data_IF_786054274274
#
_entry.id   IF_786054274274
#
_cell.length_a   1.000
_cell.length_b   1.000
_cell.length_c   1.000
_cell.angle_alpha   90.00
_cell.angle_beta   90.00
_cell.angle_gamma   90.00
#
_symmetry.space_group_name_H-M   'P 1'
#
loop_
_entity.id
_entity.type
_entity.pdbx_description
1 polymer ?
#
# COMPACT_ATOMS: atom_id res chain seq x y z
N UNK A 1 24.07 -80.01 -61.95
CA UNK A 1 24.34 -78.90 -61.64
C UNK A 1 24.14 -78.12 -60.38
N UNK A 2 23.84 -78.58 -59.32
CA UNK A 2 25.20 -78.24 -58.06
C UNK A 2 25.35 -76.57 -58.42
N UNK A 3 24.95 -75.55 -57.49
CA UNK A 3 25.27 -76.03 -55.72
C UNK A 3 25.26 -74.43 -54.89
N UNK A 4 24.60 -74.25 -53.73
CA UNK A 4 24.94 -74.00 -52.71
C UNK A 4 24.53 -72.11 -52.23
N UNK A 5 24.01 -72.51 -51.27
CA UNK A 5 24.53 -71.27 -49.90
C UNK A 5 24.63 -69.56 -50.10
N UNK A 6 24.57 -68.83 -49.07
CA UNK A 6 23.92 -68.76 -48.19
C UNK A 6 23.02 -67.41 -48.03
N UNK A 7 22.47 -66.88 -46.68
CA UNK A 7 22.32 -65.37 -46.57
C UNK A 7 22.66 -64.71 -45.58
N UNK A 8 22.37 -62.82 -45.75
CA UNK A 8 22.66 -61.98 -44.52
C UNK A 8 21.82 -61.31 -45.03
N UNK A 9 21.41 -60.56 -44.14
CA UNK A 9 21.37 -59.93 -42.31
C UNK A 9 20.77 -59.10 -42.16
N UNK A 10 20.58 -58.97 -40.58
CA UNK A 10 19.88 -58.47 -39.41
C UNK A 10 19.87 -57.12 -39.89
N UNK A 11 18.35 -56.42 -39.24
CA UNK A 11 18.01 -54.81 -38.92
C UNK A 11 16.69 -54.80 -38.19
N UNK A 12 16.74 -55.45 -37.24
CA UNK A 12 15.78 -55.08 -36.51
C UNK A 12 15.70 -54.22 -35.36
N UNK A 13 15.40 -52.40 -35.36
CA UNK A 13 15.32 -51.47 -35.03
C UNK A 13 15.14 -51.50 -33.82
N UNK A 14 15.37 -52.34 -32.52
CA UNK A 14 14.91 -51.96 -31.57
C UNK A 14 14.56 -50.37 -30.97
N UNK A 15 13.30 -50.01 -30.99
CA UNK A 15 12.83 -48.54 -29.84
C UNK A 15 12.69 -48.84 -28.71
N UNK A 16 13.98 -48.82 -28.16
CA UNK A 16 14.03 -48.05 -26.89
C UNK A 16 13.59 -47.00 -26.55
N UNK A 17 12.28 -47.07 -26.26
CA UNK A 17 11.48 -46.02 -25.11
C UNK A 17 11.84 -45.31 -24.20
N UNK A 18 13.15 -44.77 -24.09
CA UNK A 18 12.99 -44.22 -22.57
C UNK A 18 11.69 -43.49 -22.71
N UNK A 19 11.07 -43.63 -21.15
CA UNK A 19 9.96 -42.78 -20.58
C UNK A 19 10.95 -41.68 -19.76
N UNK A 20 11.37 -40.83 -20.61
CA UNK A 20 11.97 -39.42 -20.04
C UNK A 20 10.87 -39.37 -18.65
N UNK A 21 11.05 -39.58 -17.71
CA UNK A 21 10.12 -39.03 -16.51
C UNK A 21 10.09 -37.66 -16.63
N UNK A 22 9.02 -37.03 -17.03
CA UNK A 22 9.02 -35.49 -16.45
C UNK A 22 8.82 -35.87 -15.09
N UNK A 23 9.77 -34.82 -14.42
CA UNK A 23 9.83 -34.56 -13.21
C UNK A 23 8.89 -33.12 -13.29
N UNK A 24 7.77 -33.08 -12.88
CA UNK A 24 7.02 -32.17 -12.68
C UNK A 24 7.58 -31.50 -11.83
N UNK A 25 8.42 -30.58 -11.65
CA UNK A 25 8.35 -29.19 -10.90
C UNK A 25 7.20 -28.91 -10.51
N UNK A 26 7.15 -29.31 -9.22
CA UNK A 26 6.08 -28.45 -8.49
C UNK A 26 6.26 -27.39 -8.84
N UNK A 27 5.56 -26.36 -8.55
CA UNK A 27 5.65 -24.88 -8.29
C UNK A 27 6.15 -25.05 -7.58
N UNK A 28 6.96 -24.20 -7.26
CA UNK A 28 8.10 -23.71 -5.91
C UNK A 28 7.23 -22.95 -5.17
N UNK A 29 6.81 -23.38 -3.70
CA UNK A 29 5.95 -22.96 -2.89
C UNK A 29 6.54 -21.44 -2.68
N UNK A 30 5.84 -20.37 -2.90
CA UNK A 30 5.93 -19.13 -2.87
C UNK A 30 6.58 -18.78 -1.56
N UNK A 31 8.00 -18.22 -1.82
CA UNK A 31 8.70 -17.69 -0.74
C UNK A 31 8.47 -17.25 0.68
N UNK A 32 8.21 -18.44 1.56
CA UNK A 32 7.89 -18.37 2.61
C UNK A 32 7.71 -16.71 3.31
N UNK A 33 8.28 -15.65 2.87
CA UNK A 33 8.04 -14.15 2.91
C UNK A 33 6.94 -13.97 2.58
N UNK A 34 6.08 -13.97 1.97
CA UNK A 34 4.57 -13.65 1.15
C UNK A 34 3.46 -14.76 1.57
N UNK A 35 3.83 -15.31 2.40
CA UNK A 35 2.72 -16.21 3.00
C UNK A 35 1.76 -15.91 4.23
N UNK A 36 0.84 -15.39 3.76
CA UNK A 36 -0.07 -14.41 4.35
C UNK A 36 -0.33 -14.99 5.60
N UNK A 37 -0.43 -14.46 6.37
CA UNK A 37 -0.94 -14.88 8.47
C UNK A 37 -2.04 -15.27 8.32
N UNK A 38 -2.30 -16.39 9.16
CA UNK A 38 -3.26 -17.47 9.68
C UNK A 38 -4.27 -15.88 10.60
N UNK A 39 -5.26 -17.02 10.36
CA UNK A 39 -6.83 -16.17 10.60
C UNK A 39 -6.83 -15.94 12.59
N UNK A 40 -5.84 -16.92 13.07
CA UNK A 40 -5.98 -17.07 14.27
C UNK A 40 -4.36 -17.20 15.08
N UNK A 41 -3.90 -16.32 14.72
CA UNK A 41 -2.32 -16.05 15.64
C UNK A 41 -2.73 -15.46 16.57
N UNK A 42 -2.09 -15.95 18.31
CA UNK A 42 -1.64 -15.70 19.49
C UNK A 42 -1.09 -14.56 19.72
N UNK A 43 0.29 -15.22 19.17
CA UNK A 43 1.10 -14.50 19.29
C UNK A 43 2.57 -14.01 17.84
N UNK A 44 2.41 -12.86 18.04
CA UNK A 44 3.52 -12.78 16.46
C UNK A 44 4.72 -12.38 17.25
N UNK A 45 6.13 -12.72 15.99
CA UNK A 45 7.18 -12.14 16.56
C UNK A 45 7.44 -10.60 16.26
N UNK A 46 8.18 -10.20 17.49
CA UNK A 46 8.22 -8.86 17.25
C UNK A 46 9.55 -8.28 16.76
N UNK A 47 9.42 -7.26 15.74
CA UNK A 47 10.10 -6.62 15.46
C UNK A 47 10.99 -5.52 15.60
N UNK A 48 11.75 -5.37 15.77
CA UNK A 48 11.99 -4.19 16.88
C UNK A 48 12.87 -3.25 16.13
N UNK A 49 13.41 -3.44 14.71
CA UNK A 49 14.51 -2.68 13.97
C UNK A 49 13.43 -1.35 14.10
N UNK A 50 14.47 -0.29 14.24
CA UNK A 50 13.69 1.37 13.84
C UNK A 50 12.95 1.65 12.83
N UNK A 51 13.47 0.75 11.61
CA UNK A 51 13.28 1.03 9.85
C UNK A 51 12.87 -0.18 9.24
N UNK A 52 11.95 -0.85 8.13
CA UNK A 52 12.00 -1.84 7.38
C UNK A 52 11.82 -0.60 5.89
N UNK A 53 12.87 -1.39 5.39
CA UNK A 53 12.77 -0.67 4.19
C UNK A 53 12.17 -1.78 2.64
N UNK A 54 11.42 -1.80 1.91
CA UNK A 54 11.07 -2.24 1.35
C UNK A 54 11.09 -1.46 0.03
N UNK A 55 11.98 -1.59 -1.10
CA UNK A 55 12.42 -1.63 -2.74
C UNK A 55 12.47 -1.88 -3.32
N UNK A 56 11.10 -1.84 -4.44
CA UNK A 56 11.08 -2.88 -5.63
C UNK A 56 12.39 -3.33 -6.18
N UNK A 57 12.93 -4.11 -6.88
CA UNK A 57 13.82 -4.42 -7.49
C UNK A 57 15.43 -4.39 -6.79
N UNK A 58 15.28 -4.40 -5.65
CA UNK A 58 16.17 -4.09 -4.65
C UNK A 58 16.54 -5.31 -3.54
N UNK A 59 17.49 -6.29 -3.42
CA UNK A 59 17.61 -7.45 -2.63
C UNK A 59 17.12 -7.28 -0.69
N UNK A 60 16.19 -8.43 -0.46
CA UNK A 60 15.47 -8.22 0.80
C UNK A 60 16.30 -8.62 1.73
N UNK A 61 17.45 -9.50 1.67
CA UNK A 61 18.58 -10.36 2.00
C UNK A 61 18.62 -9.93 3.66
N UNK A 62 18.07 -8.47 4.14
CA UNK A 62 18.00 -8.40 5.56
C UNK A 62 16.96 -8.79 6.65
N UNK A 63 16.34 -8.95 5.85
CA UNK A 63 14.82 -9.35 6.01
C UNK A 63 14.24 -11.24 5.72
N UNK A 64 14.93 -12.00 5.20
CA UNK A 64 15.19 -13.35 5.60
C UNK A 64 14.52 -13.72 6.54
N UNK A 65 15.51 -13.66 7.83
CA UNK A 65 15.43 -14.58 9.20
C UNK A 65 13.72 -13.83 9.93
N UNK A 66 13.28 -13.11 8.69
CA UNK A 66 11.96 -13.31 9.37
C UNK A 66 10.77 -13.88 8.03
N UNK A 67 11.26 -14.14 6.82
CA UNK A 67 10.16 -15.18 6.37
C UNK A 67 9.80 -16.68 6.65
N UNK A 68 10.68 -17.05 7.93
CA UNK A 68 9.78 -18.26 8.51
C UNK A 68 8.96 -17.90 9.87
N UNK A 69 9.02 -16.36 9.95
CA UNK A 69 7.97 -15.56 11.08
C UNK A 69 6.54 -16.28 10.27
N UNK A 70 5.61 -16.71 11.18
CA UNK A 70 4.20 -17.19 10.29
C UNK A 70 3.43 -15.27 10.64
N UNK A 71 4.02 -14.50 11.88
CA UNK A 71 3.23 -13.09 11.90
C UNK A 71 4.63 -12.29 12.38
N UNK A 72 4.25 -11.10 12.25
CA UNK A 72 5.44 -10.03 12.68
C UNK A 72 4.22 -8.94 13.44
N UNK A 73 4.55 -8.26 14.22
CA UNK A 73 4.40 -6.84 14.77
C UNK A 73 5.94 -6.03 14.90
N UNK A 74 5.52 -5.12 14.18
CA UNK A 74 6.73 -4.36 14.08
C UNK A 74 6.31 -2.48 14.86
N UNK A 75 7.15 -2.81 15.61
CA UNK A 75 7.31 -1.45 16.28
C UNK A 75 8.22 -0.39 15.62
N UNK A 76 8.62 -0.41 14.18
CA UNK A 76 9.46 0.58 14.05
C UNK A 76 8.35 0.73 12.58
N UNK A 77 9.21 2.11 12.01
CA UNK A 77 8.83 2.51 10.72
C UNK A 77 9.09 1.32 9.61
N UNK A 78 7.87 1.29 8.65
CA UNK A 78 7.72 0.13 7.46
C UNK A 78 7.87 1.18 6.16
N UNK A 79 8.57 1.11 5.65
CA UNK A 79 9.08 2.67 4.21
C UNK A 79 8.91 1.18 3.34
N UNK A 80 7.81 1.47 2.06
CA UNK A 80 7.50 0.67 0.96
C UNK A 80 7.71 1.72 -0.41
N UNK A 81 8.33 1.14 -1.62
CA UNK A 81 8.66 1.95 -2.55
C UNK A 81 8.92 1.19 -4.02
N UNK A 82 8.69 1.67 -4.94
CA UNK A 82 8.62 1.15 -6.36
C UNK A 82 7.68 -0.22 -6.49
N UNK A 83 6.82 -0.32 -5.88
CA UNK A 83 6.17 -1.62 -5.96
C UNK A 83 4.97 -1.01 -6.84
N UNK A 84 4.28 -1.91 -7.96
CA UNK A 84 3.31 -1.86 -8.07
C UNK A 84 1.78 -2.36 -7.62
N UNK A 85 1.83 -3.44 -6.38
CA UNK A 85 1.00 -3.76 -5.54
C UNK A 85 1.46 -4.08 -4.89
N UNK A 86 0.79 -3.86 -3.47
CA UNK A 86 1.51 -4.29 -2.09
C UNK A 86 1.28 -5.41 -1.53
N UNK A 87 0.51 -6.09 -2.22
CA UNK A 87 0.65 -7.83 -2.25
C UNK A 87 1.98 -8.19 -2.32
N UNK A 88 2.97 -7.97 -3.37
CA UNK A 88 4.15 -7.84 -3.81
C UNK A 88 5.01 -7.65 -3.21
N UNK A 89 4.78 -6.85 -1.91
CA UNK A 89 6.12 -6.63 -0.43
C UNK A 89 6.18 -7.72 0.37
N UNK A 90 7.23 -8.38 0.05
CA UNK A 90 7.57 -8.95 1.31
C UNK A 90 7.12 -9.01 2.45
N UNK A 91 6.82 -10.26 3.23
CA UNK A 91 6.28 -10.10 4.69
C UNK A 91 5.37 -9.19 5.11
N UNK A 92 4.84 -8.21 4.02
CA UNK A 92 3.16 -7.65 4.53
C UNK A 92 1.89 -8.01 4.74
N UNK A 93 2.20 -8.90 3.78
CA UNK A 93 0.59 -9.71 4.60
C UNK A 93 0.99 -10.73 5.88
N UNK A 94 2.15 -10.47 6.49
CA UNK A 94 2.74 -11.59 8.13
C UNK A 94 2.53 -10.36 8.76
N UNK A 95 2.23 -9.20 8.71
CA UNK A 95 2.05 -7.76 9.40
C UNK A 95 0.84 -7.38 10.25
N UNK A 96 0.67 -7.96 11.52
CA UNK A 96 -0.36 -7.49 11.97
C UNK A 96 -0.53 -6.21 12.83
N UNK A 97 0.38 -5.65 13.38
CA UNK A 97 0.56 -4.56 13.79
C UNK A 97 1.69 -3.68 13.73
N UNK A 98 1.61 -2.53 12.65
CA UNK A 98 2.77 -1.73 12.13
C UNK A 98 2.19 -0.52 13.24
N UNK A 99 3.87 -0.21 14.09
CA UNK A 99 3.77 1.28 13.98
C UNK A 99 3.32 2.41 13.48
N UNK A 100 4.51 2.65 12.63
CA UNK A 100 4.09 3.42 11.17
C UNK A 100 4.59 2.98 10.21
N UNK A 101 4.01 3.52 8.98
CA UNK A 101 3.74 3.00 7.20
C UNK A 101 3.90 4.28 6.89
N UNK A 102 4.80 4.18 5.81
CA UNK A 102 5.42 5.64 5.06
C UNK A 102 5.11 4.31 3.45
N UNK A 103 4.64 4.47 2.69
CA UNK A 103 4.30 4.56 1.10
C UNK A 103 4.62 5.38 0.35
N UNK A 104 5.58 5.34 -0.51
CA UNK A 104 5.76 6.14 -2.12
C UNK A 104 4.72 5.39 -3.18
N UNK A 105 3.90 6.36 -3.54
CA UNK A 105 2.44 6.16 -4.21
C UNK A 105 3.07 6.01 -5.71
N UNK A 106 3.99 6.64 -6.04
CA UNK A 106 4.25 6.87 -7.92
C UNK A 106 3.94 5.76 -8.54
N UNK A 107 4.08 4.27 -8.17
CA UNK A 107 3.69 2.90 -8.67
C UNK A 107 2.29 2.40 -8.32
N UNK A 108 2.08 2.97 -7.73
CA UNK A 108 0.51 2.30 -6.84
C UNK A 108 -0.43 2.87 -7.54
N UNK A 109 -1.92 2.38 -7.55
CA UNK A 109 -2.88 2.52 -7.94
C UNK A 109 -3.77 2.72 -6.77
N UNK A 110 -3.57 1.99 -5.73
CA UNK A 110 -4.69 1.55 -4.72
C UNK A 110 -3.58 0.96 -3.67
N UNK A 111 -4.18 0.62 -2.43
CA UNK A 111 -3.77 0.22 -0.81
C UNK A 111 -4.31 -1.47 -1.00
N UNK A 112 -4.53 -2.38 -2.49
CA UNK A 112 -4.55 -3.71 -2.22
C UNK A 112 -3.47 -4.12 -1.56
N UNK A 113 -3.91 -5.11 -0.29
CA UNK A 113 -2.64 -5.78 0.36
C UNK A 113 -2.91 -5.00 1.93
N UNK A 114 -3.14 -3.91 1.97
CA UNK A 114 -3.43 -3.38 3.08
C UNK A 114 -3.88 -4.09 4.45
N UNK A 115 -4.93 -4.52 3.49
CA UNK A 115 -6.07 -4.97 4.34
C UNK A 115 -5.58 -6.44 5.33
N UNK A 116 -4.54 -7.13 4.47
CA UNK A 116 -4.05 -7.88 6.17
C UNK A 116 -3.35 -7.79 7.50
N UNK A 117 -3.07 -6.15 7.11
CA UNK A 117 -2.74 -5.46 8.57
C UNK A 117 -3.82 -5.38 9.16
N UNK A 118 -4.30 -5.62 10.58
CA UNK A 118 -5.23 -5.50 11.32
C UNK A 118 -5.12 -4.07 12.20
N UNK A 119 -3.41 -3.42 12.61
CA UNK A 119 -3.69 -2.10 12.82
C UNK A 119 -2.66 -1.55 12.73
N UNK A 120 -2.62 -0.21 11.98
CA UNK A 120 -1.70 0.98 11.66
C UNK A 120 -1.74 1.99 12.36
N UNK A 121 -1.20 2.30 13.40
CA UNK A 121 -0.71 4.05 14.02
C UNK A 121 -0.66 5.16 13.51
N UNK A 122 0.38 5.09 12.30
CA UNK A 122 0.31 6.23 11.53
C UNK A 122 1.34 6.04 9.68
N UNK A 123 -0.01 6.22 9.27
CA UNK A 123 -0.02 6.22 7.65
C UNK A 123 0.61 7.19 7.13
N UNK A 124 1.44 7.37 6.30
CA UNK A 124 2.19 8.41 4.98
C UNK A 124 2.22 7.80 3.88
N UNK A 125 1.16 8.34 3.16
CA UNK A 125 1.34 8.46 1.63
C UNK A 125 1.70 9.67 0.90
N UNK A 126 3.13 9.15 0.37
CA UNK A 126 4.17 10.13 -0.18
C UNK A 126 4.05 9.86 -1.99
N UNK A 127 3.80 11.01 -2.57
CA UNK A 127 3.84 11.19 -4.42
C UNK A 127 5.38 12.00 -4.56
N UNK A 128 5.17 11.71 -5.91
CA UNK A 128 6.75 12.79 -6.37
C UNK A 128 5.77 13.72 -7.37
N UNK A 129 4.61 14.32 -6.56
CA UNK A 129 3.84 15.20 -7.44
C UNK A 129 4.60 16.83 -7.29
N UNK A 130 5.40 17.20 -8.40
CA UNK A 130 6.00 18.43 -8.48
C UNK A 130 5.41 19.26 -8.67
N UNK A 131 5.18 20.86 -8.32
CA UNK A 131 4.45 21.62 -8.84
C UNK A 131 4.73 22.03 -10.07
N UNK A 132 4.09 22.09 -11.20
CA UNK A 132 4.33 22.44 -12.54
C UNK A 132 5.22 21.69 -13.51
N UNK A 133 5.09 20.22 -13.40
CA UNK A 133 6.17 19.71 -13.94
C UNK A 133 6.06 18.61 -14.95
N UNK A 134 5.75 17.82 -16.29
CA UNK A 134 5.38 17.35 -17.10
C UNK A 134 6.82 15.30 -16.69
N UNK A 135 6.30 15.01 -14.87
CA UNK A 135 6.16 13.81 -14.81
C UNK A 135 5.06 13.15 -14.76
N UNK A 136 4.38 12.36 -15.24
CA UNK A 136 3.19 11.56 -14.89
C UNK A 136 2.54 11.63 -13.15
N UNK A 137 1.58 11.90 -13.70
CA UNK A 137 0.59 12.37 -12.27
C UNK A 137 1.12 10.93 -11.63
N UNK A 138 0.66 10.58 -9.89
CA UNK A 138 0.99 9.34 -9.91
C UNK A 138 -0.11 8.82 -9.76
N UNK A 139 -0.01 7.65 -10.14
CA UNK A 139 -1.39 6.47 -11.02
C UNK A 139 -2.50 6.47 -9.62
N UNK A 140 -2.08 6.56 -8.41
CA UNK A 140 -2.37 6.59 -7.46
C UNK A 140 -3.93 7.36 -7.17
N UNK A 141 -5.04 6.63 -7.29
CA UNK A 141 -6.40 7.09 -7.06
C UNK A 141 -7.39 6.76 -6.49
N UNK A 142 -7.07 5.80 -5.06
CA UNK A 142 -8.01 5.22 -4.44
C UNK A 142 -7.47 4.59 -2.84
N UNK A 143 -7.79 4.85 -1.68
CA UNK A 143 -7.78 4.30 -0.87
C UNK A 143 -7.86 2.62 -0.43
N UNK A 144 -8.54 2.12 -1.56
CA UNK A 144 -8.87 0.96 -1.79
C UNK A 144 -7.91 -0.67 -0.53
N UNK A 145 -8.64 -0.62 -0.10
CA UNK A 145 -7.51 -1.81 0.53
C UNK A 145 -6.85 -1.39 2.39
N UNK A 146 -7.29 0.07 2.34
CA UNK A 146 -7.32 0.25 4.18
C UNK A 146 -8.64 -0.11 4.57
N UNK A 147 -8.79 -1.26 5.90
CA UNK A 147 -9.25 -1.16 6.50
C UNK A 147 -9.29 -1.16 8.03
N UNK A 148 -8.01 -0.17 8.10
CA UNK A 148 -7.56 -0.50 9.75
C UNK A 148 -8.20 0.32 10.93
N UNK A 149 -8.45 -0.72 11.66
CA UNK A 149 -9.22 -0.04 12.76
C UNK A 149 -8.85 1.05 13.70
N UNK A 150 -7.24 1.03 14.15
CA UNK A 150 -5.93 1.82 14.75
C UNK A 150 -5.18 3.04 14.50
N UNK A 151 -6.17 3.86 13.31
CA UNK A 151 -5.35 4.60 12.12
C UNK A 151 -5.50 5.81 13.13
N UNK A 152 -4.55 6.68 13.60
CA UNK A 152 -4.56 7.88 14.63
C UNK A 152 -3.66 8.85 13.74
N UNK A 153 -3.30 8.28 12.70
CA UNK A 153 -2.84 9.68 11.75
C UNK A 153 -2.32 9.15 10.60
N UNK A 154 -3.28 10.21 9.16
CA UNK A 154 -3.39 10.04 7.94
C UNK A 154 -2.56 10.89 7.62
N UNK A 155 -1.31 11.07 6.87
CA UNK A 155 -0.75 12.02 6.47
C UNK A 155 -0.42 11.89 4.49
N UNK A 156 -0.79 12.67 3.83
CA UNK A 156 -0.46 12.76 2.34
C UNK A 156 0.61 13.53 2.19
N UNK A 157 1.47 13.39 1.42
CA UNK A 157 2.38 14.27 1.12
C UNK A 157 2.77 14.53 -0.43
N UNK A 158 2.93 15.10 -1.14
CA UNK A 158 3.62 15.29 -2.85
C UNK A 158 2.88 14.64 -3.34
N UNK A 159 1.05 14.29 -3.84
CA UNK A 159 0.57 13.82 -4.16
C UNK A 159 -0.23 14.35 -4.65
N UNK A 160 -1.44 13.46 -5.63
CA UNK A 160 -2.38 13.91 -6.08
C UNK A 160 -3.84 13.41 -4.86
N UNK A 161 -4.76 14.45 -4.56
CA UNK A 161 -5.95 13.96 -4.17
C UNK A 161 -7.26 13.93 -4.87
N UNK A 162 -7.49 12.84 -5.34
CA UNK A 162 -8.95 12.50 -5.42
C UNK A 162 -8.47 10.98 -4.20
N UNK A 163 -9.16 10.99 -3.17
CA UNK A 163 -9.29 9.78 -2.01
C UNK A 163 -10.50 9.27 -2.13
N UNK A 164 -10.85 8.03 -2.85
CA UNK A 164 -12.03 7.59 -2.78
C UNK A 164 -12.10 5.93 -2.52
N UNK A 165 -12.81 5.18 -1.75
CA UNK A 165 -13.21 3.68 -1.94
C UNK A 165 -12.53 3.31 -0.59
N UNK A 166 -12.25 4.16 0.82
CA UNK A 166 -11.57 3.78 1.88
C UNK A 166 -12.87 3.37 2.73
N UNK A 167 -12.66 2.48 3.41
CA UNK A 167 -13.95 1.67 5.12
C UNK A 167 -13.34 2.57 6.13
N UNK A 168 -12.28 3.28 5.96
CA UNK A 168 -12.45 3.86 7.19
C UNK A 168 -13.20 4.98 7.97
N UNK A 169 -14.00 5.32 8.87
CA UNK A 169 -14.60 5.63 9.37
C UNK A 169 -14.05 6.24 10.44
N UNK A 170 -12.78 6.45 11.30
CA UNK A 170 -12.30 6.83 12.09
C UNK A 170 -10.70 7.39 12.25
N UNK A 171 -10.32 8.74 12.41
CA UNK A 171 -8.82 8.96 11.75
C UNK A 171 -9.08 9.70 13.25
N UNK A 172 -7.83 9.97 13.88
CA UNK A 172 -7.71 11.15 14.77
C UNK A 172 -6.87 12.56 13.57
N UNK A 173 -6.21 12.41 13.16
CA UNK A 173 -5.44 13.69 12.48
C UNK A 173 -5.22 13.26 10.82
N UNK A 174 -5.78 14.17 9.96
CA UNK A 174 -4.90 13.70 8.57
C UNK A 174 -4.79 15.43 8.02
N UNK A 175 -3.29 14.97 7.62
CA UNK A 175 -2.59 16.05 7.37
C UNK A 175 -2.18 15.96 5.90
N UNK A 176 -2.33 17.36 5.37
CA UNK A 176 -2.22 17.24 3.60
C UNK A 176 -1.43 18.03 3.38
N UNK A 177 -0.32 17.77 2.58
CA UNK A 177 1.30 18.79 2.69
C UNK A 177 1.11 18.76 1.16
N UNK A 178 1.39 19.80 0.46
CA UNK A 178 1.86 19.78 -1.26
C UNK A 178 0.48 19.01 -1.91
N UNK A 179 -0.56 18.99 -1.33
CA UNK A 179 -1.26 17.99 -2.25
C UNK A 179 -1.95 19.12 -3.57
N UNK A 180 -2.27 18.21 -4.52
CA UNK A 180 -2.38 18.59 -6.14
C UNK A 180 -4.13 18.06 -6.39
N UNK A 181 -4.45 18.87 -6.82
CA UNK A 181 -5.99 18.58 -7.26
C UNK A 181 -7.06 19.62 -6.79
N UNK A 182 -8.00 19.87 -7.84
CA UNK A 182 -8.86 21.05 -7.62
C UNK A 182 -9.92 20.87 -6.45
N UNK A 183 -10.25 19.23 -5.89
CA UNK A 183 -10.79 18.79 -5.12
C UNK A 183 -10.39 17.79 -3.91
N UNK A 184 -10.60 18.18 -2.65
CA UNK A 184 -10.08 17.45 -1.61
C UNK A 184 -11.31 16.76 -0.95
N UNK A 185 -11.39 15.04 -1.47
CA UNK A 185 -13.07 14.82 -0.59
C UNK A 185 -12.37 14.12 0.48
N UNK A 186 -12.56 14.57 1.69
CA UNK A 186 -12.56 13.39 2.88
C UNK A 186 -13.74 13.14 3.71
N UNK A 187 -15.06 13.36 3.13
CA UNK A 187 -16.23 13.51 3.24
C UNK A 187 -16.60 12.05 3.99
N UNK A 188 -15.84 10.91 3.38
CA UNK A 188 -15.78 9.67 4.06
C UNK A 188 -15.41 8.99 5.41
N UNK A 189 -14.39 10.10 5.61
CA UNK A 189 -13.68 9.88 6.87
C UNK A 189 -14.06 11.28 7.90
N UNK A 190 -14.02 10.94 8.95
CA UNK A 190 -14.23 11.96 10.28
C UNK A 190 -12.93 12.17 11.00
N UNK A 191 -12.32 12.67 10.09
CA UNK A 191 -11.30 13.41 11.24
C UNK A 191 -11.48 14.28 12.22
N UNK A 192 -10.77 13.99 13.40
CA UNK A 192 -11.01 14.79 14.62
C UNK A 192 -9.64 16.37 14.38
N UNK A 193 -8.64 16.26 13.73
CA UNK A 193 -8.28 17.18 13.37
C UNK A 193 -7.38 17.18 12.07
N UNK A 194 -7.92 18.59 11.03
CA UNK A 194 -7.70 18.35 9.70
C UNK A 194 -6.52 19.59 9.61
N UNK A 195 -5.28 19.08 9.44
CA UNK A 195 -4.24 20.34 9.01
C UNK A 195 -4.08 20.18 6.56
N UNK A 196 -4.04 21.57 6.55
CA UNK A 196 -3.41 21.26 5.23
C UNK A 196 -2.93 22.28 4.65
N UNK A 197 -1.42 22.08 4.55
CA UNK A 197 -0.67 22.83 4.53
C UNK A 197 0.09 23.12 2.63
N UNK A 198 0.93 23.75 1.92
CA UNK A 198 1.74 23.84 1.18
C UNK A 198 0.55 23.71 0.20
N UNK A 199 -0.56 23.57 -0.56
CA UNK A 199 -1.51 22.76 -1.05
C UNK A 199 -2.63 23.89 -1.84
N UNK A 200 -1.62 24.67 -3.07
CA UNK A 200 -2.36 25.68 -4.17
C UNK A 200 -3.09 25.49 -4.92
N UNK A 201 -2.91 24.20 -4.95
CA UNK A 201 -4.30 23.44 -6.15
C UNK A 201 -5.81 23.35 -5.95
N UNK A 202 -5.46 23.01 -4.47
CA UNK A 202 -6.89 22.70 -3.90
C UNK A 202 -7.77 24.00 -3.76
N UNK A 203 -8.46 23.79 -5.30
CA UNK A 203 -9.63 24.75 -5.32
C UNK A 203 -11.22 23.97 -3.80
N UNK A 204 -11.47 23.13 -3.39
CA UNK A 204 -12.27 22.77 -2.42
C UNK A 204 -11.78 21.80 -1.91
N UNK A 205 -12.44 21.65 -0.36
CA UNK A 205 -12.60 20.51 0.05
C UNK A 205 -13.78 20.28 0.99
N UNK A 206 -14.11 18.90 0.50
CA UNK A 206 -15.58 18.41 1.21
C UNK A 206 -14.91 17.48 2.49
N UNK A 207 -15.57 17.66 3.66
CA UNK A 207 -15.50 17.33 4.80
C UNK A 207 -16.64 16.67 5.33
N UNK A 208 -16.46 15.23 5.91
CA UNK A 208 -17.11 14.67 6.41
C UNK A 208 -18.39 15.26 7.35
N UNK A 209 -19.10 14.47 7.77
CA UNK A 209 -20.59 14.83 8.46
C UNK A 209 -19.76 15.10 10.22
N UNK A 210 -18.85 14.15 11.03
CA UNK A 210 -18.26 14.13 11.94
C UNK A 210 -17.79 15.38 12.61
N UNK A 211 -17.62 15.26 14.10
CA UNK A 211 -17.48 16.37 14.67
C UNK A 211 -15.69 16.63 14.56
N UNK A 212 -15.10 17.74 14.29
CA UNK A 212 -13.91 18.43 13.81
C UNK A 212 -13.26 19.24 15.30
N UNK A 213 -12.53 19.07 15.74
CA UNK A 213 -12.20 20.04 16.75
C UNK A 213 -11.39 21.21 15.90
N UNK A 214 -10.51 20.94 15.53
CA UNK A 214 -9.08 21.94 14.66
C UNK A 214 -9.19 21.50 13.27
N UNK A 215 -9.12 22.41 12.42
CA UNK A 215 -8.97 22.91 10.70
C UNK A 215 -8.16 23.84 10.63
N UNK A 216 -6.73 23.38 9.97
CA UNK A 216 -5.32 24.48 9.81
C UNK A 216 -5.40 24.60 8.46
N UNK A 217 -5.82 25.78 7.77
CA UNK A 217 -5.07 25.99 6.27
C UNK A 217 -3.86 26.78 6.09
N UNK A 218 -2.95 26.69 5.83
CA UNK A 218 -2.15 27.53 5.83
C UNK A 218 -1.41 27.77 3.85
N UNK A 219 -2.43 27.25 3.09
CA UNK A 219 -2.51 27.32 1.75
C UNK A 219 -3.40 28.82 1.35
N UNK A 220 -2.98 30.36 1.47
CA UNK A 220 -3.95 31.03 1.63
C UNK A 220 -3.92 32.03 0.33
N UNK A 221 -3.59 31.30 -1.04
CA UNK A 221 -4.00 32.64 -1.76
C UNK A 221 -5.26 32.83 -2.71
N UNK A 222 -5.44 30.93 -2.68
CA UNK A 222 -6.72 30.75 -3.76
C UNK A 222 -7.67 29.88 -3.29
N UNK A 223 -8.05 29.79 -1.68
CA UNK A 223 -8.76 28.43 -1.20
C UNK A 223 -10.33 29.58 -1.52
N UNK A 224 -11.44 28.99 -2.42
CA UNK A 224 -12.25 29.96 -2.89
C UNK A 224 -13.57 29.16 -2.16
N UNK A 225 -13.45 28.17 -1.69
CA UNK A 225 -14.89 27.36 -0.92
C UNK A 225 -14.67 26.26 -0.32
N UNK A 226 -14.59 26.51 1.00
CA UNK A 226 -15.02 25.22 1.53
C UNK A 226 -16.57 24.80 1.97
N UNK A 227 -16.74 23.29 1.87
CA UNK A 227 -18.28 22.76 1.40
C UNK A 227 -18.44 22.11 2.52
N UNK A 228 -18.79 21.75 3.29
CA UNK A 228 -19.67 20.73 4.28
C UNK A 228 -21.24 20.96 4.31
N UNK A 229 -21.36 19.08 3.77
CA UNK A 229 -22.57 18.42 3.82
C UNK A 229 -23.31 18.87 5.07
N UNK A 230 -23.81 19.86 5.45
CA UNK A 230 -24.41 20.75 6.52
C UNK A 230 -24.47 22.18 6.68
N UNK A 231 -25.18 22.99 6.88
CA UNK A 231 -25.08 24.12 7.43
C UNK A 231 -24.29 24.54 8.07
N UNK A 232 -23.37 26.05 7.44
CA UNK A 232 -22.60 26.83 7.76
C UNK A 232 -22.80 27.51 9.37
N UNK A 233 -23.73 27.43 9.50
CA UNK A 233 -24.31 28.48 10.91
C UNK A 233 -23.46 28.14 12.18
N UNK A 234 -22.61 27.42 12.66
CA UNK A 234 -22.19 27.41 13.76
C UNK A 234 -21.20 27.03 13.83
N UNK A 235 -19.99 27.17 12.88
CA UNK A 235 -18.50 27.32 12.79
C UNK A 235 -17.70 28.67 13.40
N UNK A 236 -18.22 29.97 13.07
CA UNK A 236 -18.24 30.99 13.44
C UNK A 236 -17.96 32.04 14.55
N UNK A 237 -18.38 31.44 15.89
CA UNK A 237 -18.78 31.52 16.85
C UNK A 237 -17.77 30.82 17.69
N UNK A 238 -16.93 30.15 17.66
CA UNK A 238 -15.68 29.10 18.63
C UNK A 238 -14.73 28.28 18.70
N UNK A 239 -13.59 28.75 18.32
CA UNK A 239 -12.42 28.42 17.77
C UNK A 239 -12.05 28.00 16.45
N UNK A 240 -11.20 28.99 15.58
CA UNK A 240 -10.05 28.98 15.65
C UNK A 240 -9.95 29.12 14.33
N UNK A 241 -10.51 29.05 12.86
CA UNK A 241 -9.85 29.45 11.65
C UNK A 241 -8.57 29.92 11.75
N UNK A 242 -7.31 29.58 12.29
CA UNK A 242 -6.38 30.72 11.70
C UNK A 242 -5.17 30.65 10.75
N UNK A 243 -6.01 31.25 9.73
CA UNK A 243 -5.27 31.84 8.37
C UNK A 243 -4.02 32.16 8.41
#
# INVERSE_FOLDING_TARGET
>A
MAAHLKPAGSGAVLFVATVVGASACAPASPPSCFTARPETIATCTAVTEDTLSFVSGEPADEFEKYCESECLDVSGAVVISGYARLADVPLLAKMRHVFALRIYVDTLSNLEGLESIESVVSLGLRGSARRGGEQPAAVFSSLRGLRTSSLTSLSFMDTFAVFSGSELREVEMIDLENVAGPEVDVSEINPTTLSLSRSPEVARLRLGAGPMTEVTIESARDFRRLSREGSWSQWEQGRGIRR
#
